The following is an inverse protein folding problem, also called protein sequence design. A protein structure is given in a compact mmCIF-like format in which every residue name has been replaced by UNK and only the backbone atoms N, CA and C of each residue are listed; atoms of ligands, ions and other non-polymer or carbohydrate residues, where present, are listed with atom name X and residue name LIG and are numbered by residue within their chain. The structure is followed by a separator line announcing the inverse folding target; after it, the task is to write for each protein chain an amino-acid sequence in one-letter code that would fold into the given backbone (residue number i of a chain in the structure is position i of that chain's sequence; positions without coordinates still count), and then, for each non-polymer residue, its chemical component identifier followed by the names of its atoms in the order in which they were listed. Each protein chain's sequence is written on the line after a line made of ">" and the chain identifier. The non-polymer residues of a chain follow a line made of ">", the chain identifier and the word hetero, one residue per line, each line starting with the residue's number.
data_IF_239841642877
#
_entry.id   IF_239841642877
#
_cell.length_a   1.000
_cell.length_b   1.000
_cell.length_c   1.000
_cell.angle_alpha   90.00
_cell.angle_beta   90.00
_cell.angle_gamma   90.00
#
_symmetry.space_group_name_H-M   'P 1'
#
loop_
_entity.id
_entity.type
_entity.pdbx_description
1 polymer ?
#
# COMPACT_ATOMS: atom_id res chain seq x y z
N UNK A 1 -3.72 27.28 -12.18
CA UNK A 1 -4.00 26.15 -12.51
C UNK A 1 -3.49 25.32 -11.86
N UNK A 2 -5.25 24.36 -10.64
CA UNK A 2 -4.43 22.98 -9.96
C UNK A 2 -3.92 22.00 -10.91
N UNK A 3 -2.64 21.67 -10.50
CA UNK A 3 -2.41 20.37 -11.48
C UNK A 3 -3.06 18.84 -11.43
N UNK A 4 -3.36 18.33 -12.53
CA UNK A 4 -3.79 17.24 -12.01
C UNK A 4 -3.26 16.17 -10.80
N UNK A 5 -3.84 15.74 -9.83
CA UNK A 5 -3.33 14.88 -9.01
C UNK A 5 -2.94 13.49 -9.55
N UNK A 6 -1.62 13.29 -9.98
CA UNK A 6 -1.60 11.77 -10.67
C UNK A 6 -1.71 11.09 -9.76
N UNK A 7 -3.01 10.03 -10.04
CA UNK A 7 -3.01 8.84 -8.64
C UNK A 7 -2.00 7.89 -8.70
N UNK A 8 -1.47 7.21 -7.58
CA UNK A 8 -0.35 7.05 -6.94
C UNK A 8 -0.56 5.54 -7.47
N UNK A 9 0.41 4.83 -7.91
CA UNK A 9 0.37 3.18 -8.60
C UNK A 9 0.35 2.44 -6.64
N UNK A 10 -0.50 1.91 -6.09
CA UNK A 10 -0.50 0.79 -5.61
C UNK A 10 -0.40 -0.57 -6.02
N UNK A 11 0.48 -1.42 -5.50
CA UNK A 11 0.97 -3.27 -5.39
C UNK A 11 -0.01 -3.89 -4.77
N UNK A 12 0.13 -3.20 -3.56
CA UNK A 12 -0.11 -4.34 -2.19
C UNK A 12 -1.63 -3.76 -1.73
N UNK A 13 -2.81 -4.56 -1.75
CA UNK A 13 -4.21 -4.45 -0.89
C UNK A 13 -3.71 -4.94 0.59
N UNK A 14 -3.91 -4.29 1.96
CA UNK A 14 -4.01 -4.86 2.97
C UNK A 14 -5.38 -5.67 3.41
N UNK A 15 -5.13 -6.86 3.92
CA UNK A 15 -5.85 -7.46 4.31
C UNK A 15 -5.97 -7.33 5.93
N UNK A 16 -5.23 -6.59 6.56
CA UNK A 16 -5.46 -6.26 7.43
C UNK A 16 -5.13 -4.96 7.81
N UNK A 17 -6.29 -3.83 7.58
CA UNK A 17 -6.52 -2.98 7.64
C UNK A 17 -6.40 -1.89 9.09
N UNK A 18 -6.85 -2.76 10.17
CA UNK A 18 -6.99 -2.06 11.14
C UNK A 18 -5.96 -2.88 13.04
N UNK A 19 -5.29 -1.69 13.19
CA UNK A 19 -4.50 -1.96 14.03
C UNK A 19 -4.35 -1.22 15.48
N UNK A 20 -4.49 -1.87 16.69
CA UNK A 20 -4.82 -1.37 17.80
C UNK A 20 -3.96 -1.98 18.95
N UNK A 21 -3.78 -1.40 19.87
CA UNK A 21 -3.21 -1.50 21.51
C UNK A 21 -4.24 -2.77 21.87
N UNK A 22 -3.38 -3.87 22.42
CA UNK A 22 -3.81 -4.77 23.14
C UNK A 22 -4.57 -4.44 24.41
N UNK A 23 -5.94 -4.90 25.27
CA UNK A 23 -6.61 -3.97 26.34
C UNK A 23 -7.31 -3.03 26.40
N UNK A 24 -7.28 -1.92 25.41
CA UNK A 24 -7.91 -0.61 25.10
C UNK A 24 -9.78 -0.88 24.46
N UNK A 25 -10.80 -0.45 24.72
CA UNK A 25 -11.84 -0.67 24.01
C UNK A 25 -11.38 0.31 22.75
N UNK A 26 -12.21 0.27 21.82
CA UNK A 26 -11.53 1.20 20.52
C UNK A 26 -12.68 2.02 20.63
N UNK A 27 -13.61 2.47 21.30
CA UNK A 27 -14.14 3.65 21.56
C UNK A 27 -13.45 4.59 22.81
N UNK A 28 -12.51 3.96 22.91
CA UNK A 28 -11.64 5.22 24.08
C UNK A 28 -10.40 5.28 23.64
N UNK A 29 -10.36 4.38 22.21
CA UNK A 29 -8.92 5.09 21.51
C UNK A 29 -8.92 5.78 20.49
N UNK A 30 -7.65 7.26 20.65
CA UNK A 30 -7.93 7.89 19.41
C UNK A 30 -7.48 6.82 18.21
N UNK A 31 -7.74 7.16 17.12
CA UNK A 31 -7.23 7.03 15.29
C UNK A 31 -6.37 7.39 14.64
N UNK A 32 -5.36 6.74 14.43
CA UNK A 32 -4.73 7.23 13.49
C UNK A 32 -4.35 6.91 12.08
N UNK A 33 -5.19 7.72 11.01
CA UNK A 33 -5.42 7.59 9.48
C UNK A 33 -3.94 7.45 9.00
N UNK A 34 -3.59 5.97 8.56
CA UNK A 34 -2.63 5.85 7.42
C UNK A 34 -2.97 5.51 6.06
N UNK A 35 -2.59 6.36 5.46
CA UNK A 35 -3.33 6.11 3.83
C UNK A 35 -2.73 5.17 3.28
N UNK A 36 -3.46 4.41 1.76
CA UNK A 36 -3.00 3.07 1.02
C UNK A 36 -1.72 3.18 0.97
N UNK A 37 -1.76 4.69 -0.05
CA UNK A 37 -0.45 4.84 -0.15
C UNK A 37 0.87 5.34 0.38
N UNK A 38 0.61 5.81 1.78
CA UNK A 38 1.83 5.72 2.35
C UNK A 38 2.07 4.66 3.35
N UNK A 39 1.06 3.31 3.03
CA UNK A 39 1.30 2.16 3.68
C UNK A 39 2.41 1.52 2.70
N UNK A 40 1.74 1.35 1.55
CA UNK A 40 2.80 0.93 0.14
C UNK A 40 4.20 1.41 0.05
N UNK A 41 4.16 3.17 0.62
CA UNK A 41 5.56 3.85 0.63
C UNK A 41 6.38 3.06 1.77
N UNK A 42 5.71 2.84 3.40
CA UNK A 42 6.70 1.98 4.59
C UNK A 42 7.03 0.71 3.53
N UNK A 43 6.14 -0.06 2.63
CA UNK A 43 6.24 -1.16 2.82
C UNK A 43 6.89 -1.88 1.89
N UNK A 44 7.42 -0.92 0.91
CA UNK A 44 8.22 -0.85 0.05
C UNK A 44 10.19 -0.02 -0.01
N UNK A 45 9.82 0.99 1.29
CA UNK A 45 10.99 1.81 1.85
C UNK A 45 11.77 1.02 3.02
N UNK A 46 10.53 0.12 3.93
CA UNK A 46 11.27 0.11 5.07
C UNK A 46 11.06 -1.28 5.50
N UNK A 47 10.27 -2.29 5.04
CA UNK A 47 9.86 -3.73 4.59
C UNK A 47 11.41 -4.46 3.65
N UNK A 48 11.35 -3.61 1.94
CA UNK A 48 11.56 -4.43 1.24
C UNK A 48 12.70 -3.49 0.68
N UNK A 49 13.17 -2.78 1.60
CA UNK A 49 14.38 -2.23 1.94
C UNK A 49 15.30 -1.87 0.30
N UNK A 50 13.87 -1.35 -0.78
CA UNK A 50 14.42 -0.94 -2.01
C UNK A 50 15.27 0.50 -1.85
N UNK A 51 15.63 1.05 -2.55
CA UNK A 51 16.01 2.52 -3.15
C UNK A 51 15.09 3.09 -3.21
N UNK A 52 15.92 4.52 -2.73
CA UNK A 52 14.41 5.74 -3.00
C UNK A 52 13.64 5.92 -4.25
N UNK A 53 14.77 5.54 -5.35
CA UNK A 53 14.33 5.55 -6.79
C UNK A 53 13.30 4.98 -7.05
N UNK A 54 14.02 3.66 -6.86
CA UNK A 54 12.81 2.47 -6.97
C UNK A 54 11.74 2.80 -6.61
N UNK A 55 11.48 2.74 -5.64
CA UNK A 55 10.43 3.02 -4.82
C UNK A 55 9.52 3.94 -5.31
N UNK A 56 9.99 5.16 -5.83
CA UNK A 56 9.33 6.35 -6.92
C UNK A 56 8.84 5.99 -8.15
N UNK A 57 9.38 5.48 -8.59
CA UNK A 57 8.90 4.64 -10.07
C UNK A 57 8.26 3.29 -9.87
N UNK A 58 8.43 2.39 -8.55
CA UNK A 58 7.20 1.75 -8.71
C UNK A 58 5.68 2.02 -8.41
N UNK A 59 5.91 3.42 -7.96
CA UNK A 59 4.70 4.07 -7.43
C UNK A 59 4.20 5.33 -8.37
N UNK A 60 4.71 5.21 -9.70
CA UNK A 60 4.95 6.51 -10.29
C UNK A 60 4.96 7.87 -10.15
N UNK A 61 5.64 7.88 -9.12
CA UNK A 61 5.74 10.00 -8.34
C UNK A 61 7.08 9.92 -8.55
N UNK A 62 7.54 11.63 -7.98
CA UNK A 62 8.92 11.60 -7.71
C UNK A 62 9.33 11.24 -7.03
N UNK A 63 10.81 11.48 -6.57
CA UNK A 63 11.58 10.82 -5.67
C UNK A 63 11.41 12.06 -4.46
N UNK A 64 11.14 13.51 -4.80
CA UNK A 64 10.86 14.48 -3.54
C UNK A 64 9.19 14.07 -2.85
N UNK A 65 7.85 13.80 -3.88
CA UNK A 65 7.16 13.34 -3.10
C UNK A 65 6.96 12.24 -2.44
N UNK A 66 7.82 10.89 -3.10
CA UNK A 66 7.75 9.69 -2.58
C UNK A 66 8.47 10.00 -0.79
N UNK A 67 9.68 10.77 -0.71
CA UNK A 67 10.02 10.73 0.67
C UNK A 67 9.11 11.86 1.50
N UNK A 68 8.31 12.42 0.95
CA UNK A 68 7.66 13.49 1.83
C UNK A 68 6.05 12.04 2.20
N UNK A 69 5.91 11.65 1.32
CA UNK A 69 5.24 10.19 2.02
C UNK A 69 5.75 9.48 2.67
N UNK A 70 7.13 8.97 2.80
CA UNK A 70 7.83 8.27 3.90
C UNK A 70 7.71 8.78 5.51
N UNK A 71 7.98 10.00 4.85
CA UNK A 71 8.05 10.94 6.56
C UNK A 71 6.88 11.26 6.91
N UNK A 72 5.82 11.68 6.34
CA UNK A 72 4.45 11.67 7.11
C UNK A 72 3.92 10.11 6.91
N UNK A 73 4.03 8.31 6.85
CA UNK A 73 3.71 7.95 6.81
C UNK A 73 4.73 7.12 8.59
N UNK A 74 5.78 7.12 8.89
CA UNK A 74 6.37 7.16 9.89
C UNK A 74 6.15 7.79 10.92
N UNK A 75 5.75 9.35 11.10
CA UNK A 75 5.07 10.35 11.68
C UNK A 75 3.98 9.81 12.29
N UNK A 76 3.07 9.25 11.57
CA UNK A 76 1.47 8.85 12.07
C UNK A 76 1.80 7.50 12.51
N UNK A 77 2.90 6.30 12.03
CA UNK A 77 3.53 5.46 12.82
C UNK A 77 3.95 5.02 14.18
N UNK A 78 4.48 6.34 14.16
CA UNK A 78 5.14 6.96 15.43
C UNK A 78 4.18 7.30 16.37
N UNK A 79 3.83 8.07 16.08
CA UNK A 79 2.69 8.92 17.27
C UNK A 79 1.45 7.58 17.65
N UNK A 80 0.92 6.79 16.68
CA UNK A 80 0.00 5.94 17.01
C UNK A 80 0.82 4.83 18.21
N UNK A 81 2.17 4.63 17.52
CA UNK A 81 2.50 3.10 18.89
C UNK A 81 3.10 4.44 20.07
N UNK A 82 3.58 5.51 19.69
CA UNK A 82 4.03 6.44 21.13
C UNK A 82 2.68 6.86 21.82
N UNK A 83 1.60 7.12 21.92
CA UNK A 83 0.23 7.98 22.36
C UNK A 83 -0.53 6.26 22.32
N UNK A 84 -0.16 5.38 21.80
CA UNK A 84 -1.11 4.38 22.05
C UNK A 84 -2.64 4.10 20.94
N UNK A 85 -2.08 5.09 20.05
CA UNK A 85 -3.20 4.99 19.21
C UNK A 85 -3.55 4.13 18.52
N UNK A 86 -4.96 3.64 18.44
CA UNK A 86 -5.32 3.21 16.96
C UNK A 86 -5.13 3.28 15.22
N UNK A 87 -4.26 2.14 14.51
CA UNK A 87 -3.69 2.45 13.49
C UNK A 87 -4.91 1.89 12.52
N UNK A 88 -5.78 3.15 11.55
CA UNK A 88 -6.63 2.50 10.43
C UNK A 88 -5.72 2.59 9.30
N UNK A 89 -6.01 1.91 8.14
CA UNK A 89 -5.13 1.79 7.04
C UNK A 89 -6.80 2.15 5.86
N UNK A 90 -6.41 3.38 5.28
CA UNK A 90 -8.12 3.88 4.92
C UNK A 90 -7.70 5.24 3.59
N UNK A 91 -8.37 4.75 2.68
CA UNK A 91 -8.28 6.49 1.75
C UNK A 91 -7.08 6.14 0.61
N UNK A 92 -6.45 7.64 0.83
CA UNK A 92 -5.61 8.27 -0.09
C UNK A 92 -5.78 7.73 -1.47
N UNK A 93 -4.99 8.75 -2.99
CA UNK A 93 -5.25 9.09 -4.24
C UNK A 93 -4.56 7.85 -4.39
N UNK A 94 -4.98 6.97 -5.17
CA UNK A 94 -4.08 5.60 -5.51
C UNK A 94 -5.20 5.01 -6.65
N UNK A 95 -4.40 4.32 -8.03
CA UNK A 95 -4.44 3.32 -8.75
C UNK A 95 -3.97 2.09 -8.33
N UNK A 96 -4.89 1.00 -8.05
CA UNK A 96 -4.73 -0.06 -7.67
C UNK A 96 -4.09 -0.93 -9.01
N UNK A 97 -3.12 -1.52 -9.09
CA UNK A 97 -2.51 -2.38 -10.24
C UNK A 97 -2.74 -3.55 -9.98
N UNK A 98 -3.73 -3.84 -10.65
CA UNK A 98 -4.00 -5.62 -11.21
C UNK A 98 -3.05 -6.48 -10.88
N UNK A 99 -2.43 -7.63 -10.64
CA UNK A 99 -1.16 -7.98 -10.77
C UNK A 99 -2.43 -8.88 -12.02
N UNK A 100 -1.13 -8.40 -13.53
CA UNK A 100 -1.86 -8.93 -14.76
C UNK A 100 -1.87 -10.35 -14.80
N UNK A 101 -2.80 -11.27 -14.76
CA UNK A 101 -3.07 -12.48 -15.13
C UNK A 101 -2.50 -13.39 -15.91
N UNK A 102 -1.15 -13.42 -16.20
CA UNK A 102 -0.78 -14.21 -17.07
C UNK A 102 -0.94 -15.18 -18.03
N UNK A 103 -2.00 -15.02 -18.81
CA UNK A 103 -2.99 -16.09 -19.01
C UNK A 103 -2.27 -17.31 -19.10
N UNK A 104 -3.01 -18.55 -18.64
CA UNK A 104 -3.29 -20.22 -18.80
C UNK A 104 -3.39 -19.91 -20.24
N UNK A 105 -2.09 -19.92 -21.23
CA UNK A 105 -1.63 -20.88 -21.85
C UNK A 105 -1.65 -22.08 -22.02
N UNK A 106 -2.87 -22.79 -22.90
CA UNK A 106 -2.28 -23.82 -23.40
C UNK A 106 -3.08 -25.28 -22.19
N UNK A 107 -4.05 -25.78 -22.51
CA UNK A 107 -4.23 -27.80 -22.66
C UNK A 107 -5.16 -27.43 -23.75
N UNK A 108 -4.91 -27.64 -25.22
CA UNK A 108 -5.91 -28.31 -26.10
C UNK A 108 -5.92 -29.72 -26.24
N UNK A 109 -6.11 -30.43 -25.26
CA UNK A 109 -6.58 -31.89 -25.71
C UNK A 109 -7.19 -32.03 -27.07
N UNK A 110 -6.04 -32.79 -27.63
CA UNK A 110 -6.57 -33.26 -28.94
C UNK A 110 -7.22 -34.60 -28.39
N UNK A 111 -7.94 -34.86 -28.41
CA UNK A 111 -8.81 -36.17 -28.17
C UNK A 111 -8.93 -37.09 -29.27
N UNK A 112 -7.61 -37.76 -29.78
CA UNK A 112 -7.84 -38.29 -30.99
C UNK A 112 -8.99 -39.69 -30.81
N UNK A 113 -9.53 -39.56 -31.88
CA UNK A 113 -10.35 -40.97 -32.15
C UNK A 113 -9.38 -42.06 -32.27
N UNK A 114 -9.63 -43.33 -31.87
CA UNK A 114 -9.53 -44.41 -31.77
C UNK A 114 -10.50 -45.24 -31.80
N UNK A 115 -10.71 -45.83 -32.81
CA UNK A 115 -11.34 -47.03 -33.47
C UNK A 115 -11.98 -48.33 -32.31
#
# INVERSE_FOLDING_TARGET
>A
MVRPRLCRRVRFNPDVTYFKPRGIPLTELEETILNVDEFEAVRLKDLEGLEQEECAKKMNISQPTFHRMVISARKKIADAIVNGKAIRIEGGNFNMVKPQRRGLGLWRGRRSAIK
#
